data_IF_797356733614
#
_entry.id   IF_797356733614
#
_cell.length_a   1.000
_cell.length_b   1.000
_cell.length_c   1.000
_cell.angle_alpha   90.00
_cell.angle_beta   90.00
_cell.angle_gamma   90.00
#
_symmetry.space_group_name_H-M   'P 1'
#
loop_
_entity.id
_entity.type
_entity.pdbx_description
1 polymer ?
#
# COMPACT_ATOMS: atom_id res chain seq x y z
N UNK A 1 24.87 -42.90 -13.66
CA UNK A 1 23.86 -42.30 -14.78
C UNK A 1 22.28 -42.27 -14.41
N UNK A 2 21.98 -40.61 -13.90
CA UNK A 2 20.72 -40.12 -13.84
C UNK A 2 20.06 -40.41 -12.31
N UNK A 3 20.40 -39.74 -11.49
CA UNK A 3 19.30 -39.74 -10.75
C UNK A 3 18.58 -38.20 -10.76
N UNK A 4 17.33 -38.15 -11.59
CA UNK A 4 16.88 -37.06 -11.78
C UNK A 4 15.47 -37.38 -11.41
N UNK A 5 14.97 -37.36 -10.07
CA UNK A 5 13.43 -36.78 -10.04
C UNK A 5 13.61 -35.85 -8.62
N UNK A 6 13.86 -34.89 -8.52
CA UNK A 6 13.53 -33.96 -7.78
C UNK A 6 11.98 -32.75 -8.59
N UNK A 7 11.37 -33.14 -8.22
CA UNK A 7 9.64 -32.74 -8.24
C UNK A 7 9.63 -31.93 -6.91
N UNK A 8 10.29 -30.90 -6.24
CA UNK A 8 9.97 -29.95 -5.52
C UNK A 8 8.32 -29.39 -5.29
N UNK A 9 7.60 -29.76 -4.87
CA UNK A 9 6.16 -29.44 -4.73
C UNK A 9 6.08 -28.29 -4.57
N UNK A 10 6.62 -27.05 -5.11
CA UNK A 10 6.15 -25.74 -4.73
C UNK A 10 4.97 -25.42 -6.00
N UNK A 11 4.21 -24.67 -5.68
CA UNK A 11 3.04 -24.07 -5.81
C UNK A 11 3.67 -23.15 -7.05
N UNK A 12 3.12 -23.67 -8.07
CA UNK A 12 3.60 -22.32 -9.47
C UNK A 12 2.66 -20.99 -9.25
N UNK A 13 2.57 -20.59 -8.14
CA UNK A 13 1.41 -19.28 -8.26
C UNK A 13 2.21 -18.59 -8.20
N UNK A 14 3.92 -17.44 -7.90
CA UNK A 14 4.27 -16.55 -7.38
C UNK A 14 5.29 -16.04 -9.18
N UNK A 15 5.31 -15.85 -9.81
CA UNK A 15 5.38 -15.35 -10.68
C UNK A 15 4.32 -14.07 -11.93
N UNK A 16 3.55 -13.36 -11.50
CA UNK A 16 3.11 -12.41 -12.10
C UNK A 16 3.94 -11.45 -12.11
N UNK A 17 5.14 -11.27 -13.20
CA UNK A 17 5.54 -9.71 -12.95
C UNK A 17 4.49 -8.64 -13.52
N UNK A 18 3.93 -8.12 -12.51
CA UNK A 18 3.33 -7.01 -12.73
C UNK A 18 4.59 -5.92 -12.11
N UNK A 19 4.50 -5.14 -13.33
CA UNK A 19 5.36 -4.08 -13.89
C UNK A 19 4.64 -2.80 -12.77
N UNK A 20 5.65 -2.66 -11.65
CA UNK A 20 5.13 -1.41 -10.54
C UNK A 20 5.67 0.20 -11.52
N UNK A 21 4.84 0.80 -11.74
CA UNK A 21 5.37 1.89 -12.18
C UNK A 21 5.71 3.24 -10.76
N UNK A 22 6.41 3.82 -10.73
CA UNK A 22 6.57 4.73 -9.42
C UNK A 22 6.59 6.14 -10.07
N UNK A 23 6.69 6.43 -11.43
CA UNK A 23 7.12 7.89 -11.37
C UNK A 23 6.63 9.08 -11.30
N UNK A 24 4.48 8.59 -11.40
CA UNK A 24 3.56 9.70 -10.90
C UNK A 24 3.69 9.88 -9.65
N UNK A 25 4.00 8.87 -8.47
CA UNK A 25 4.30 8.87 -6.86
C UNK A 25 5.69 9.73 -7.00
N UNK A 26 6.44 9.48 -7.12
CA UNK A 26 8.32 10.32 -7.27
C UNK A 26 7.70 11.79 -7.44
N UNK A 27 7.17 12.02 -8.37
CA UNK A 27 6.59 13.40 -8.87
C UNK A 27 5.65 14.78 -7.85
N UNK A 28 4.95 13.86 -7.14
CA UNK A 28 3.67 14.29 -6.77
C UNK A 28 4.27 14.32 -5.08
N UNK A 29 4.39 13.55 -4.40
CA UNK A 29 5.26 13.23 -3.39
C UNK A 29 6.40 14.42 -2.88
N UNK A 30 6.65 14.89 -1.47
CA UNK A 30 7.57 15.71 -1.28
C UNK A 30 9.21 15.10 -1.37
N UNK A 31 9.81 16.10 -1.47
CA UNK A 31 11.26 15.87 -2.09
C UNK A 31 12.01 14.71 -1.05
N UNK A 32 11.63 13.96 -0.10
CA UNK A 32 11.70 12.88 0.36
C UNK A 32 11.48 11.23 -0.43
N UNK A 33 10.63 11.66 -1.19
CA UNK A 33 10.48 10.70 -2.21
C UNK A 33 11.42 9.47 -2.75
N UNK A 34 12.16 10.40 -3.08
CA UNK A 34 13.38 9.45 -3.95
C UNK A 34 14.05 8.39 -2.84
N UNK A 35 14.14 8.72 -1.36
CA UNK A 35 14.67 7.96 -0.80
C UNK A 35 13.78 6.83 -0.39
N UNK A 36 12.77 7.06 -0.33
CA UNK A 36 11.61 5.50 -0.44
C UNK A 36 12.17 4.58 -1.49
N UNK A 37 12.14 3.73 -1.02
CA UNK A 37 12.92 2.53 -2.01
C UNK A 37 12.01 2.00 -2.71
N UNK A 38 11.41 1.36 -4.45
CA UNK A 38 10.74 0.45 -4.99
C UNK A 38 10.08 -0.55 -3.99
N UNK A 39 10.83 -1.25 -3.61
CA UNK A 39 10.59 -2.35 -2.82
C UNK A 39 9.63 -2.11 -1.53
N UNK A 40 10.30 -0.83 -1.21
CA UNK A 40 9.31 -0.41 0.09
C UNK A 40 7.94 0.45 -0.64
N UNK A 41 7.82 0.40 -1.54
CA UNK A 41 6.36 0.95 -2.21
C UNK A 41 5.82 -0.15 -2.62
N UNK A 42 6.59 -1.01 -3.62
CA UNK A 42 5.72 -2.66 -3.37
C UNK A 42 5.11 -3.33 -2.41
N UNK A 43 5.91 -3.43 -1.22
CA UNK A 43 5.65 -3.84 -0.20
C UNK A 43 4.46 -3.08 0.86
N UNK A 44 4.56 -2.31 0.28
CA UNK A 44 2.88 -0.97 1.34
C UNK A 44 1.88 -1.22 -0.03
N UNK A 45 2.21 -0.77 -1.07
CA UNK A 45 0.61 -1.41 -1.85
C UNK A 45 0.17 -2.95 -1.49
N UNK A 46 1.13 -3.96 -1.37
CA UNK A 46 0.71 -5.47 -0.73
C UNK A 46 0.08 -5.14 0.43
N UNK A 47 0.61 -4.67 1.68
CA UNK A 47 0.31 -3.76 2.59
C UNK A 47 -1.21 -3.81 2.72
N UNK A 48 -1.42 -2.35 1.88
CA UNK A 48 -2.56 -1.91 1.42
C UNK A 48 -3.43 -2.53 1.05
N UNK A 49 -3.50 -3.82 0.22
CA UNK A 49 -4.23 -4.22 -0.79
C UNK A 49 -4.94 -5.45 0.27
N UNK A 50 -3.92 -6.34 1.65
CA UNK A 50 -4.12 -6.67 2.66
C UNK A 50 -5.23 -6.30 3.80
N UNK A 51 -4.84 -5.16 4.68
CA UNK A 51 -5.28 -4.95 5.67
C UNK A 51 -5.89 -3.18 5.31
N UNK A 52 -5.71 -2.76 4.21
CA UNK A 52 -6.63 -1.63 3.84
C UNK A 52 -7.45 -1.34 3.67
N UNK A 53 -8.28 -0.20 3.89
CA UNK A 53 -9.79 0.10 3.01
C UNK A 53 -9.93 1.57 3.14
N UNK A 54 -10.23 1.43 1.69
CA UNK A 54 -10.94 2.88 0.75
C UNK A 54 -12.03 3.32 1.76
N UNK A 55 -12.67 4.48 1.96
CA UNK A 55 -13.57 5.12 2.58
C UNK A 55 -14.27 5.68 1.87
N UNK A 56 -15.43 5.91 1.92
CA UNK A 56 -16.34 7.61 1.36
C UNK A 56 -16.18 8.41 2.92
N UNK A 57 -16.24 9.30 2.99
CA UNK A 57 -16.70 10.18 4.38
C UNK A 57 -17.48 10.73 3.88
N UNK A 58 -18.51 11.45 5.14
CA UNK A 58 -19.34 12.09 4.62
C UNK A 58 -20.09 13.25 4.08
N UNK A 59 -18.87 13.38 3.67
CA UNK A 59 -18.92 15.13 2.56
C UNK A 59 -18.60 14.09 1.17
N UNK A 60 -18.52 13.17 1.45
CA UNK A 60 -17.81 12.19 -0.13
C UNK A 60 -16.35 12.38 -1.00
N UNK A 61 -15.66 12.74 0.44
CA UNK A 61 -14.20 12.75 0.60
C UNK A 61 -13.57 11.08 0.80
N UNK A 62 -12.53 10.95 -0.31
CA UNK A 62 -11.75 9.68 -0.12
C UNK A 62 -10.77 9.69 1.08
N UNK A 63 -11.43 8.70 2.19
CA UNK A 63 -10.52 8.41 3.16
C UNK A 63 -9.64 6.99 3.07
N UNK A 64 -8.68 6.91 3.11
CA UNK A 64 -7.75 5.63 3.39
C UNK A 64 -7.12 5.74 4.96
N UNK A 65 -7.48 4.18 5.27
CA UNK A 65 -6.97 3.44 6.53
C UNK A 65 -6.21 2.42 6.75
N UNK A 66 -5.49 2.06 7.67
CA UNK A 66 -4.68 1.03 8.11
C UNK A 66 -5.27 0.77 9.12
N UNK A 67 -5.65 -0.27 9.91
CA UNK A 67 -5.94 -0.75 11.30
C UNK A 67 -5.05 -1.97 11.78
N UNK A 68 -4.18 -1.98 13.01
CA UNK A 68 -2.89 -2.87 12.96
C UNK A 68 -3.35 -2.69 14.86
N UNK A 69 -2.89 -3.78 15.46
CA UNK A 69 -2.62 -3.98 16.68
C UNK A 69 -1.00 -3.28 16.98
N UNK A 70 -0.51 -3.90 15.95
CA UNK A 70 1.28 -3.49 16.20
C UNK A 70 1.23 -2.21 15.39
N UNK A 71 1.64 -1.17 16.39
CA UNK A 71 1.56 0.67 16.07
C UNK A 71 2.72 0.61 15.63
N UNK A 72 3.62 0.69 15.67
CA UNK A 72 4.99 0.33 15.36
C UNK A 72 5.19 0.57 13.51
N UNK A 73 4.45 -0.65 12.91
CA UNK A 73 4.33 -0.63 11.69
C UNK A 73 3.70 0.86 10.82
N UNK A 74 2.41 0.78 11.43
CA UNK A 74 2.04 2.51 11.11
C UNK A 74 2.39 3.71 11.57
N UNK A 75 3.51 3.95 12.82
CA UNK A 75 3.92 5.10 12.48
C UNK A 75 5.13 4.85 11.17
N UNK A 76 5.73 3.48 11.07
CA UNK A 76 6.67 3.55 10.06
C UNK A 76 6.48 3.96 8.82
N UNK A 77 4.99 3.54 8.48
CA UNK A 77 4.92 3.93 7.22
C UNK A 77 4.18 5.41 7.32
N UNK A 78 3.55 6.01 8.34
CA UNK A 78 3.27 7.26 8.60
C UNK A 78 5.02 8.20 8.15
N UNK A 79 5.77 7.74 9.08
CA UNK A 79 7.04 8.69 8.46
C UNK A 79 7.86 8.18 7.64
N UNK A 80 7.62 7.62 6.95
CA UNK A 80 7.76 7.20 5.35
C UNK A 80 7.24 7.95 4.39
N UNK A 81 6.35 8.02 4.59
CA UNK A 81 5.10 8.67 3.47
C UNK A 81 4.99 9.88 3.72
N UNK A 82 5.51 10.82 5.16
CA UNK A 82 5.19 12.36 5.53
C UNK A 82 3.90 12.31 5.40
N UNK A 83 2.93 11.50 5.38
CA UNK A 83 1.06 11.93 5.55
C UNK A 83 0.22 10.87 6.09
N UNK A 84 -0.74 11.56 6.56
CA UNK A 84 -1.66 10.60 7.51
C UNK A 84 -1.36 10.97 8.78
N UNK A 85 -2.20 10.60 9.45
CA UNK A 85 -2.12 10.26 11.11
C UNK A 85 -2.50 9.33 11.69
N UNK A 86 -1.58 8.74 13.02
CA UNK A 86 -1.66 7.67 13.87
C UNK A 86 -2.33 7.66 14.56
N UNK A 87 -3.59 7.04 15.42
CA UNK A 87 -4.23 7.25 16.40
C UNK A 87 -4.31 5.88 17.15
N UNK A 88 -4.23 5.87 18.51
CA UNK A 88 -4.72 4.34 18.89
C UNK A 88 -5.72 4.51 20.00
N UNK A 89 -6.80 2.87 20.10
CA UNK A 89 -7.27 3.29 20.32
C UNK A 89 -7.61 1.77 20.94
N UNK A 90 -7.59 1.85 22.14
CA UNK A 90 -7.57 0.96 23.05
C UNK A 90 -6.44 -0.26 23.14
N UNK A 91 -6.46 -1.32 22.52
CA UNK A 91 -5.62 -2.37 21.46
C UNK A 91 -5.18 -2.28 20.70
N UNK A 92 -5.50 -1.54 19.82
CA UNK A 92 -5.18 -1.63 18.40
C UNK A 92 -5.45 0.20 17.74
N UNK A 93 -4.25 0.54 16.99
CA UNK A 93 -3.69 1.93 16.32
C UNK A 93 -4.87 1.66 14.84
N UNK A 94 -4.81 3.09 14.49
CA UNK A 94 -5.14 3.29 13.19
C UNK A 94 -4.13 4.92 12.37
N UNK A 95 -3.67 4.01 11.46
CA UNK A 95 -3.42 5.22 10.20
C UNK A 95 -4.11 5.49 9.48
N UNK A 96 -4.43 7.00 9.45
CA UNK A 96 -5.33 7.52 8.32
C UNK A 96 -4.94 8.62 7.71
N UNK A 97 -5.38 8.61 6.37
CA UNK A 97 -5.56 9.83 5.79
C UNK A 97 -6.77 10.22 5.23
N UNK A 98 -7.10 11.57 5.15
CA UNK A 98 -8.21 11.96 4.56
C UNK A 98 -8.05 13.23 4.23
N UNK A 99 -7.33 14.42 4.01
CA UNK A 99 -6.93 14.98 3.78
C UNK A 99 -6.45 15.41 2.09
N UNK A 100 -6.63 16.38 1.45
CA UNK A 100 -6.21 16.54 -0.56
C UNK A 100 -5.07 16.02 -0.69
N UNK A 101 -3.72 16.40 0.28
CA UNK A 101 -2.66 16.37 -0.47
C UNK A 101 -2.09 15.03 -0.07
N UNK A 102 -2.17 14.16 1.08
CA UNK A 102 -1.84 12.67 1.09
C UNK A 102 -2.94 11.85 0.37
N UNK A 103 -4.12 12.33 0.21
CA UNK A 103 -4.88 11.07 -0.73
C UNK A 103 -4.10 11.57 -2.29
N UNK A 104 -3.74 12.37 -2.97
CA UNK A 104 -3.41 12.53 -4.03
C UNK A 104 -1.84 11.87 -4.34
N UNK A 105 -0.92 11.85 -3.09
CA UNK A 105 0.28 10.78 -2.99
C UNK A 105 -0.43 9.18 -2.94
N UNK A 106 -1.21 8.97 -2.19
CA UNK A 106 -1.56 7.67 -1.69
C UNK A 106 -2.51 7.55 -3.34
N UNK A 107 -3.02 8.27 -4.35
CA UNK A 107 -3.80 7.94 -5.33
C UNK A 107 -2.31 7.62 -6.55
N UNK A 108 -1.62 8.31 -6.49
CA UNK A 108 -0.25 8.45 -7.74
C UNK A 108 0.71 6.99 -7.17
N UNK A 109 0.37 6.78 -6.13
CA UNK A 109 1.05 5.42 -5.76
C UNK A 109 0.14 3.92 -6.43
N UNK A 110 -1.19 3.79 -5.55
CA UNK A 110 -2.22 2.99 -6.28
C UNK A 110 -2.68 2.71 -7.43
N UNK A 111 -2.62 4.50 -8.23
CA UNK A 111 -2.83 4.10 -9.64
C UNK A 111 -2.37 3.34 -10.71
N UNK A 112 -2.72 2.35 -11.40
CA UNK A 112 -1.84 1.11 -12.38
C UNK A 112 -0.88 0.26 -11.35
N UNK A 113 -0.88 0.11 -10.12
CA UNK A 113 0.02 -0.51 -9.62
C UNK A 113 -0.70 -1.55 -8.18
N UNK A 114 -2.33 -1.36 -8.17
CA UNK A 114 -3.09 -2.66 -7.44
C UNK A 114 -2.66 -3.73 -8.35
N UNK A 115 -2.76 -4.61 -7.50
CA UNK A 115 -2.61 -6.46 -7.88
C UNK A 115 -4.04 -7.27 -8.15
N UNK A 116 -4.83 -6.78 -6.46
CA UNK A 116 -5.85 -7.80 -6.65
C UNK A 116 -7.27 -6.70 -7.07
N UNK A 117 -8.00 -7.80 -8.01
CA UNK A 117 -9.49 -6.92 -9.01
C UNK A 117 -10.47 -6.25 -7.63
N UNK A 118 -10.48 -7.08 -6.91
CA UNK A 118 -11.51 -6.75 -5.47
C UNK A 118 -11.12 -5.13 -4.91
N UNK A 119 -9.67 -4.79 -5.23
CA UNK A 119 -8.94 -3.62 -4.86
C UNK A 119 -9.39 -2.32 -5.71
N UNK A 120 -8.69 -2.66 -7.24
CA UNK A 120 -9.20 -2.02 -8.40
C UNK A 120 -10.61 -1.24 -8.36
N UNK A 121 -11.25 -2.19 -8.24
CA UNK A 121 -13.33 -1.86 -7.89
C UNK A 121 -13.32 -0.72 -6.98
N UNK A 122 -13.11 -0.86 -6.12
CA UNK A 122 -12.75 0.43 -4.85
C UNK A 122 -12.31 1.61 -4.77
N UNK A 123 -11.33 1.82 -6.14
CA UNK A 123 -10.42 2.62 -5.82
C UNK A 123 -11.39 3.50 -7.37
N UNK A 124 -12.21 2.75 -8.04
CA UNK A 124 -12.61 2.91 -9.45
C UNK A 124 -13.64 4.37 -9.16
N UNK A 125 -14.11 4.50 -7.75
CA UNK A 125 -15.58 5.11 -7.63
C UNK A 125 -15.00 6.74 -7.34
#
# INVERSE_FOLDING_TARGET
MILEQLSAYNSSETTRETSFNFDEYRKISDKNSDQVSDNWLTWFIGFSEGDGAFLTGKDKRLVFVLTQKETAILNHVHETLGIGRVRTYGNFSRYRVDDKKGILVLISLFNGNLVLDKRKVQVKR
#
